data_IF_300871378603
#
_entry.id   IF_300871378603
#
_cell.length_a   1.000
_cell.length_b   1.000
_cell.length_c   1.000
_cell.angle_alpha   90.00
_cell.angle_beta   90.00
_cell.angle_gamma   90.00
#
_symmetry.space_group_name_H-M   'P 1'
#
loop_
_entity.id
_entity.type
_entity.pdbx_description
1 polymer ?
#
# COMPACT_ATOMS: atom_id res chain seq x y z
N UNK A 1 49.51 25.06 -0.61
CA UNK A 1 48.09 24.83 -0.86
C UNK A 1 46.99 26.49 -0.14
N UNK A 2 46.56 27.28 -1.20
CA UNK A 2 46.19 28.65 -0.55
C UNK A 2 44.89 28.17 0.17
N UNK A 3 44.78 28.99 1.49
CA UNK A 3 43.36 29.00 2.35
C UNK A 3 42.16 28.80 1.15
N UNK A 4 41.94 29.43 0.43
CA UNK A 4 41.00 29.66 -0.71
C UNK A 4 40.81 28.16 -1.34
N UNK A 5 41.87 27.75 -1.54
CA UNK A 5 41.94 26.07 -2.10
C UNK A 5 41.29 25.20 -1.30
N UNK A 6 41.64 25.14 0.12
CA UNK A 6 41.13 24.63 1.27
C UNK A 6 39.63 24.54 1.68
N UNK A 7 39.02 26.08 1.92
CA UNK A 7 38.05 26.26 1.92
C UNK A 7 36.93 25.76 0.93
N UNK A 8 37.71 25.64 -0.79
CA UNK A 8 36.72 25.12 -1.88
C UNK A 8 36.80 24.17 -2.02
N UNK A 9 37.34 23.56 -1.49
CA UNK A 9 37.75 21.93 -1.17
C UNK A 9 36.88 21.33 -0.39
N UNK A 10 36.39 21.72 0.80
CA UNK A 10 35.96 21.36 1.85
C UNK A 10 34.06 21.84 1.51
N UNK A 11 33.99 22.72 1.01
CA UNK A 11 32.90 23.21 0.90
C UNK A 11 32.48 22.01 -0.35
N UNK A 12 32.75 21.90 -1.50
CA UNK A 12 32.78 20.89 -2.18
C UNK A 12 32.18 19.77 -2.02
N UNK A 13 33.35 18.90 -0.76
CA UNK A 13 32.78 17.44 -0.34
C UNK A 13 31.88 17.72 0.41
N UNK A 14 31.35 18.75 1.18
CA UNK A 14 29.77 18.78 2.03
C UNK A 14 28.83 18.36 0.89
N UNK A 15 28.82 19.79 0.28
CA UNK A 15 27.77 19.80 -0.80
C UNK A 15 27.37 18.16 -1.70
N UNK A 16 29.09 17.43 -2.13
CA UNK A 16 29.25 16.31 -2.22
C UNK A 16 28.16 14.97 -0.93
N UNK A 17 28.15 14.94 -0.17
CA UNK A 17 28.05 14.50 0.78
C UNK A 17 26.42 15.05 1.13
N UNK A 18 25.72 15.82 0.84
CA UNK A 18 24.41 16.50 0.92
C UNK A 18 23.69 16.12 -0.09
N UNK A 19 24.29 15.98 -1.23
CA UNK A 19 23.46 15.11 -2.18
C UNK A 19 23.74 13.76 -2.52
N UNK A 20 24.60 13.09 -1.98
CA UNK A 20 24.81 12.48 -1.70
C UNK A 20 23.56 11.79 -0.85
N UNK A 21 23.35 11.87 0.51
CA UNK A 21 22.36 11.89 1.24
C UNK A 21 20.62 11.92 0.94
N UNK A 22 21.12 13.19 0.19
CA UNK A 22 19.15 13.31 -0.42
C UNK A 22 19.06 12.58 -1.28
N UNK A 23 20.23 11.97 -2.57
CA UNK A 23 19.52 11.28 -3.23
C UNK A 23 19.28 9.61 -2.57
N UNK A 24 20.71 9.23 -2.39
CA UNK A 24 20.24 7.67 -1.07
C UNK A 24 18.75 7.76 -0.46
N UNK A 25 18.01 9.12 0.40
CA UNK A 25 17.06 8.73 0.71
C UNK A 25 16.11 8.97 0.23
N UNK A 26 16.05 9.22 -1.51
CA UNK A 26 15.15 9.44 -2.47
C UNK A 26 15.13 8.05 -3.61
N UNK A 27 15.67 7.49 -3.70
CA UNK A 27 15.66 5.90 -4.00
C UNK A 27 15.74 4.66 -3.37
N UNK A 28 15.23 5.24 -1.63
CA UNK A 28 15.32 4.03 -0.94
C UNK A 28 13.67 3.50 -1.18
N UNK A 29 13.26 2.16 -0.83
CA UNK A 29 12.37 1.78 -1.12
C UNK A 29 11.30 2.14 0.02
N UNK A 30 9.99 1.97 -0.14
CA UNK A 30 8.87 2.73 0.96
C UNK A 30 8.15 1.58 1.08
N UNK A 31 7.66 0.85 2.33
CA UNK A 31 6.61 -0.14 2.27
C UNK A 31 5.91 0.10 2.73
N UNK A 32 4.22 0.58 2.69
CA UNK A 32 3.38 1.06 3.61
C UNK A 32 2.22 0.35 3.55
N UNK A 33 1.85 -0.69 4.49
CA UNK A 33 0.28 -0.86 4.88
C UNK A 33 -0.76 -0.12 5.31
N UNK A 34 -1.71 -0.02 4.79
CA UNK A 34 -3.20 0.99 5.00
C UNK A 34 -4.25 0.20 4.16
N UNK A 35 -5.46 0.80 4.99
CA UNK A 35 -6.43 0.35 4.57
C UNK A 35 -7.36 1.79 4.04
N UNK A 36 -8.33 1.34 2.93
CA UNK A 36 -9.04 2.36 1.97
C UNK A 36 -10.60 1.73 1.81
N UNK A 37 -11.71 2.69 1.94
CA UNK A 37 -12.83 2.04 0.97
C UNK A 37 -12.17 1.60 -0.38
N UNK A 38 -13.52 0.26 -0.22
CA UNK A 38 -13.84 0.22 -1.65
C UNK A 38 -14.45 0.92 -2.49
N UNK A 39 -13.73 1.52 -3.58
CA UNK A 39 -14.67 2.10 -4.29
C UNK A 39 -15.79 1.81 -5.31
N UNK A 40 -16.00 0.34 -5.84
CA UNK A 40 -16.92 -0.89 -6.24
C UNK A 40 -17.50 -1.67 -5.49
N UNK A 41 -17.40 -1.57 -4.25
CA UNK A 41 -17.99 -2.38 -3.31
C UNK A 41 -18.44 -1.93 -2.19
N UNK A 42 -20.06 -1.83 -1.44
CA UNK A 42 -20.32 -1.16 -0.74
C UNK A 42 -19.97 -1.35 0.69
N UNK A 43 -19.61 -0.87 1.24
CA UNK A 43 -19.17 -1.10 2.87
C UNK A 43 -18.11 -2.02 3.12
N UNK A 44 -17.23 -2.23 1.37
CA UNK A 44 -16.18 -3.21 1.63
C UNK A 44 -14.92 -1.76 2.12
N UNK A 45 -13.70 -2.66 2.84
CA UNK A 45 -12.35 -2.19 3.03
C UNK A 45 -11.72 -2.46 2.85
N UNK A 46 -10.46 -2.27 1.90
CA UNK A 46 -9.28 -2.68 1.35
C UNK A 46 -8.31 -2.94 2.28
N UNK A 47 -7.16 -3.92 2.13
CA UNK A 47 -6.21 -4.00 2.73
C UNK A 47 -4.71 -3.62 2.12
N UNK A 48 -4.21 -2.63 1.61
CA UNK A 48 -3.20 -2.43 0.53
C UNK A 48 -1.95 -3.01 1.60
N UNK A 49 -0.99 -3.50 0.55
CA UNK A 49 0.29 -3.25 1.17
C UNK A 49 1.08 -2.84 -0.36
N UNK A 50 2.11 -2.06 -0.55
CA UNK A 50 2.17 -0.95 -0.88
C UNK A 50 3.87 -0.61 -0.72
N UNK A 51 4.47 -0.97 -2.42
CA UNK A 51 5.85 -0.28 -2.26
C UNK A 51 5.37 1.74 -3.18
N UNK A 52 5.89 2.35 -2.45
CA UNK A 52 5.58 3.66 -2.27
C UNK A 52 6.49 4.27 -2.86
N UNK A 53 7.88 3.74 -2.66
CA UNK A 53 9.45 3.94 -2.91
C UNK A 53 9.72 4.25 -3.95
N UNK A 54 11.03 4.49 -4.58
CA UNK A 54 11.53 4.15 -5.80
C UNK A 54 12.52 3.20 -6.50
N UNK A 55 12.65 2.44 -5.95
CA UNK A 55 13.63 0.70 -5.67
C UNK A 55 12.92 -0.42 -5.26
N UNK A 56 13.35 -1.24 -5.82
CA UNK A 56 12.81 -2.67 -5.69
C UNK A 56 13.21 -3.36 -3.75
N UNK A 57 12.68 -3.51 -3.05
CA UNK A 57 12.80 -4.38 -1.72
C UNK A 57 12.50 -6.11 -2.25
N UNK A 58 13.52 -6.32 -1.63
CA UNK A 58 14.29 -7.82 -1.11
C UNK A 58 13.83 -8.34 0.19
N UNK A 59 13.03 -9.40 -0.07
CA UNK A 59 12.93 -10.63 0.93
C UNK A 59 12.25 -9.96 2.26
N UNK A 60 11.30 -9.00 1.54
CA UNK A 60 10.26 -8.17 2.49
C UNK A 60 9.53 -8.87 3.35
N UNK A 61 9.25 -9.29 4.64
CA UNK A 61 9.11 -10.12 5.74
C UNK A 61 7.75 -8.70 6.16
N UNK A 62 6.81 -9.36 6.98
CA UNK A 62 5.64 -8.75 7.35
C UNK A 62 5.15 -9.21 8.65
N UNK A 63 5.40 -8.58 9.71
CA UNK A 63 4.69 -9.10 11.08
C UNK A 63 3.58 -7.57 11.51
N UNK A 64 3.24 -8.71 12.49
CA UNK A 64 1.69 -7.74 12.98
C UNK A 64 1.59 -7.85 14.85
N UNK A 65 1.51 -6.86 15.19
CA UNK A 65 1.18 -7.37 16.59
C UNK A 65 0.03 -8.17 17.15
N UNK A 66 -0.59 -8.31 16.27
CA UNK A 66 -1.63 -9.37 16.59
C UNK A 66 -2.22 -10.24 15.13
N UNK A 67 -3.02 -11.38 14.86
CA UNK A 67 -3.64 -11.34 13.50
C UNK A 67 -4.06 -10.75 13.26
N UNK A 68 -3.67 -10.77 11.72
CA UNK A 68 -4.51 -10.13 10.71
C UNK A 68 -5.60 -10.79 10.47
N UNK A 69 -6.75 -10.22 10.36
CA UNK A 69 -8.32 -10.52 10.19
C UNK A 69 -8.26 -10.88 8.44
N UNK A 70 -8.31 -12.03 7.76
CA UNK A 70 -8.90 -12.56 6.46
C UNK A 70 -10.46 -12.60 6.78
N UNK A 71 -10.76 -11.58 5.25
CA UNK A 71 -12.56 -11.21 5.12
C UNK A 71 -13.19 -11.69 6.27
N UNK A 72 -12.99 -9.99 7.48
CA UNK A 72 -13.94 -10.09 8.63
C UNK A 72 -14.93 -8.98 7.85
N UNK A 73 -16.00 -9.69 7.36
CA UNK A 73 -17.40 -9.27 6.59
C UNK A 73 -18.33 -8.85 8.07
N UNK A 74 -19.68 -8.18 7.86
CA UNK A 74 -20.18 -7.65 8.93
C UNK A 74 -20.39 -6.34 9.34
N UNK A 75 -21.64 -5.58 9.00
CA UNK A 75 -21.93 -4.61 8.85
C UNK A 75 -21.59 -3.92 10.09
N UNK A 76 -22.32 -4.61 11.54
CA UNK A 76 -22.54 -4.14 13.07
C UNK A 76 -21.56 -4.77 13.19
N UNK A 77 -21.25 -6.30 13.82
CA UNK A 77 -20.98 -7.34 14.11
C UNK A 77 -19.94 -8.88 13.01
N UNK A 78 -19.28 -9.17 13.43
CA UNK A 78 -18.75 -10.87 12.14
C UNK A 78 -19.97 -11.18 11.95
N UNK A 79 -20.36 -11.84 10.50
CA UNK A 79 -20.71 -12.59 9.86
C UNK A 79 -20.54 -14.15 10.34
N UNK A 80 -19.55 -14.54 10.40
CA UNK A 80 -18.92 -15.66 10.81
C UNK A 80 -17.80 -15.54 11.63
N UNK A 81 -17.41 -17.31 11.94
CA UNK A 81 -15.86 -16.96 12.67
C UNK A 81 -14.76 -16.15 12.42
N UNK A 82 -13.90 -15.78 13.14
CA UNK A 82 -12.95 -15.02 13.29
C UNK A 82 -12.03 -15.96 11.90
N UNK A 83 -11.30 -15.48 11.09
CA UNK A 83 -10.35 -15.99 10.27
C UNK A 83 -9.49 -15.24 9.69
N UNK A 84 -8.02 -15.71 9.81
CA UNK A 84 -6.81 -14.96 9.94
C UNK A 84 -6.03 -15.28 8.53
N UNK A 85 -4.86 -14.04 8.24
CA UNK A 85 -4.50 -14.60 7.28
C UNK A 85 -3.18 -15.79 7.12
N UNK A 86 -3.28 -17.34 7.39
CA UNK A 86 -2.08 -18.21 7.56
C UNK A 86 -1.50 -18.49 6.44
N UNK A 87 -1.59 -17.71 5.16
CA UNK A 87 -1.27 -17.91 3.55
C UNK A 87 -0.67 -16.58 3.13
N UNK A 88 -0.09 -17.40 1.77
CA UNK A 88 0.49 -15.53 1.41
C UNK A 88 1.68 -14.73 1.88
N UNK A 89 1.41 -13.52 1.29
CA UNK A 89 2.50 -12.61 2.09
C UNK A 89 2.44 -12.21 2.90
N UNK A 90 1.64 -12.42 3.84
CA UNK A 90 1.62 -11.95 5.71
C UNK A 90 2.20 -13.58 6.48
N UNK A 91 2.47 -14.77 5.75
CA UNK A 91 2.93 -16.06 6.08
C UNK A 91 4.53 -16.15 5.76
N UNK A 92 4.44 -15.77 4.15
CA UNK A 92 5.88 -16.38 3.35
C UNK A 92 6.41 -15.41 3.46
N UNK A 93 5.85 -13.88 2.80
CA UNK A 93 6.67 -12.68 2.75
C UNK A 93 6.61 -12.52 1.04
N UNK A 94 7.61 -11.42 0.67
CA UNK A 94 7.88 -11.20 -0.46
C UNK A 94 9.09 -11.30 -1.44
N UNK A 95 9.54 -11.77 -2.06
CA UNK A 95 11.04 -12.51 -2.45
C UNK A 95 11.04 -11.25 -2.98
N UNK A 96 10.54 -10.29 -3.75
CA UNK A 96 11.03 -8.93 -4.75
C UNK A 96 10.11 -7.94 -4.99
N UNK A 97 10.24 -7.35 -4.46
CA UNK A 97 8.70 -6.10 -4.35
C UNK A 97 9.46 -4.75 -5.23
N UNK A 98 8.75 -4.84 -6.28
CA UNK A 98 9.04 -3.89 -7.51
C UNK A 98 8.59 -1.98 -7.07
N UNK A 99 8.65 -1.33 -7.53
CA UNK A 99 8.26 0.29 -6.53
C UNK A 99 7.33 0.39 -7.65
N UNK A 100 6.17 1.19 -6.79
CA UNK A 100 5.16 1.15 -7.06
C UNK A 100 4.23 0.02 -7.52
N UNK A 101 4.57 -1.21 -7.04
CA UNK A 101 3.53 -2.57 -7.17
C UNK A 101 2.31 -2.59 -5.67
N UNK A 102 1.22 -2.85 -5.76
CA UNK A 102 0.71 -3.17 -4.54
C UNK A 102 -0.19 -4.61 -4.51
N UNK A 103 -0.40 -4.97 -3.39
CA UNK A 103 -1.09 -5.57 -3.45
C UNK A 103 -2.42 -5.88 -2.53
N UNK A 104 -3.37 -5.97 -2.83
CA UNK A 104 -4.88 -5.22 -2.74
C UNK A 104 -5.65 -6.63 -2.36
N UNK A 105 -6.12 -6.70 -1.02
CA UNK A 105 -7.00 -7.53 -0.27
C UNK A 105 -8.75 -6.87 -0.23
N UNK A 106 -9.44 -7.66 -0.61
CA UNK A 106 -10.62 -7.43 0.56
C UNK A 106 -10.61 -7.76 1.94
N UNK A 107 -10.48 -6.50 3.03
CA UNK A 107 -10.13 -6.92 4.28
C UNK A 107 -11.56 -7.47 5.10
N UNK A 108 -12.28 -6.74 4.59
CA UNK A 108 -14.14 -7.08 5.27
C UNK A 108 -14.71 -5.46 5.64
N UNK A 109 -15.19 -5.58 6.65
CA UNK A 109 -16.35 -4.42 6.77
C UNK A 109 -15.91 -4.04 8.10
N UNK A 110 -16.83 -2.72 8.57
CA UNK A 110 -15.81 -1.87 9.71
C UNK A 110 -16.49 -2.74 10.77
N UNK A 111 -17.76 -2.96 11.06
CA UNK A 111 -18.54 -3.78 12.16
C UNK A 111 -17.25 -5.23 12.21
N UNK A 112 -17.41 -6.00 11.42
CA UNK A 112 -16.84 -7.54 11.44
C UNK A 112 -14.92 -6.94 11.96
N UNK A 113 -14.32 -6.09 11.43
CA UNK A 113 -12.92 -5.41 11.57
C UNK A 113 -13.08 -4.84 12.57
N UNK A 114 -13.70 -3.96 13.22
CA UNK A 114 -13.91 -3.76 14.63
C UNK A 114 -13.68 -5.25 15.48
N UNK A 115 -14.35 -5.70 15.32
CA UNK A 115 -14.76 -6.82 16.41
C UNK A 115 -13.84 -8.07 16.04
N UNK A 116 -12.72 -8.47 14.79
CA UNK A 116 -11.31 -8.69 14.56
C UNK A 116 -10.38 -8.55 15.29
N UNK A 117 -10.49 -7.51 15.77
CA UNK A 117 -9.45 -6.57 15.56
C UNK A 117 -9.83 -6.12 17.13
N UNK A 118 -10.79 -6.26 17.97
CA UNK A 118 -11.36 -6.15 19.23
C UNK A 118 -11.17 -4.35 19.32
N UNK A 119 -11.76 -4.00 18.12
CA UNK A 119 -11.50 -2.17 18.67
C UNK A 119 -10.51 -1.50 18.78
N UNK A 120 -9.23 -2.67 18.69
CA UNK A 120 -7.54 -2.10 18.72
C UNK A 120 -6.85 -1.61 17.42
N UNK A 121 -6.10 -0.65 17.56
CA UNK A 121 -5.08 -0.60 16.44
C UNK A 121 -4.42 -2.01 15.86
N UNK A 122 -3.98 -2.26 14.56
CA UNK A 122 -3.24 -3.16 14.53
C UNK A 122 -1.33 -2.57 13.35
N UNK A 123 -0.74 -2.73 14.34
CA UNK A 123 0.62 -2.29 13.83
C UNK A 123 1.58 -3.50 13.17
N UNK A 124 1.54 -2.83 11.50
CA UNK A 124 2.37 -3.80 11.13
C UNK A 124 3.63 -3.17 10.85
N UNK A 125 4.75 -4.69 10.96
CA UNK A 125 6.50 -4.33 11.11
C UNK A 125 6.96 -4.71 9.95
N UNK A 126 7.30 -3.98 9.02
CA UNK A 126 7.56 -4.73 7.18
C UNK A 126 9.18 -4.74 7.20
N UNK A 127 9.65 -5.82 7.40
CA UNK A 127 11.95 -5.79 7.21
C UNK A 127 11.54 -6.12 6.25
N UNK A 128 12.65 -5.35 4.98
CA UNK A 128 13.50 -5.68 3.78
C UNK A 128 14.37 -5.24 3.83
N UNK A 129 15.82 -5.54 2.37
CA UNK A 129 16.90 -5.42 1.69
C UNK A 129 16.74 -4.67 0.48
N UNK A 130 17.70 -3.74 0.64
CA UNK A 130 17.66 -2.91 -0.56
C UNK A 130 19.21 -3.04 -0.96
N UNK A 131 19.52 -2.78 -2.20
CA UNK A 131 20.85 -2.33 -2.69
C UNK A 131 21.04 -1.28 -3.29
N UNK A 132 21.50 -0.22 -2.67
CA UNK A 132 21.52 0.96 -3.76
C UNK A 132 22.33 0.91 -4.80
N UNK A 133 22.78 1.25 -6.08
CA UNK A 133 23.94 1.60 -6.97
C UNK A 133 25.11 1.65 -6.44
N UNK A 134 25.38 2.69 -5.61
CA UNK A 134 26.37 3.46 -4.68
C UNK A 134 26.93 2.34 -3.76
N UNK A 135 25.92 1.76 -2.63
CA UNK A 135 26.33 0.59 -1.79
C UNK A 135 26.93 -0.27 -2.17
N UNK A 136 27.90 -0.67 -1.72
CA UNK A 136 28.66 -2.25 -1.92
C UNK A 136 27.49 -3.13 -1.10
N UNK A 137 27.32 -2.93 -0.29
CA UNK A 137 26.52 -3.95 1.01
C UNK A 137 24.89 -3.45 0.33
N UNK A 138 23.93 -4.97 0.79
CA UNK A 138 22.86 -4.25 0.96
C UNK A 138 22.69 -3.59 2.47
N UNK A 139 21.54 -3.02 2.41
CA UNK A 139 21.13 -2.07 3.91
C UNK A 139 19.65 -2.79 4.07
N UNK A 140 19.94 -2.79 5.58
CA UNK A 140 18.36 -3.51 6.00
C UNK A 140 17.52 -2.51 6.41
N UNK A 141 16.10 -2.00 6.29
CA UNK A 141 15.54 -1.36 6.71
C UNK A 141 14.14 -2.09 7.21
N UNK A 142 13.84 -1.11 8.39
CA UNK A 142 12.38 -1.70 9.04
C UNK A 142 10.85 -0.12 8.78
N UNK A 143 10.06 -0.68 8.06
CA UNK A 143 8.90 -0.10 8.30
C UNK A 143 7.95 -0.17 8.79
N UNK A 144 7.10 0.68 9.75
CA UNK A 144 5.94 0.77 10.63
C UNK A 144 4.81 1.43 10.00
N UNK A 145 4.26 1.00 10.15
CA UNK A 145 2.17 1.40 9.42
C UNK A 145 1.17 0.97 10.37
N UNK A 146 0.76 1.64 11.04
CA UNK A 146 -0.13 1.29 12.26
C UNK A 146 -1.53 1.65 11.15
N UNK A 147 -3.00 1.09 11.66
CA UNK A 147 -4.01 0.95 11.50
C UNK A 147 -5.25 0.73 12.38
N UNK A 148 -5.39 2.09 12.79
CA UNK A 148 -6.71 2.05 13.38
C UNK A 148 -8.25 2.11 12.34
N UNK A 149 -9.27 0.96 12.80
CA UNK A 149 -10.58 0.86 12.19
C UNK A 149 -11.00 2.14 12.34
N UNK A 150 -11.29 3.14 13.29
CA UNK A 150 -11.89 4.13 13.58
C UNK A 150 -11.70 5.06 12.97
N UNK A 151 -10.60 5.00 12.25
CA UNK A 151 -10.41 6.44 11.21
C UNK A 151 -11.17 5.97 9.95
N UNK A 152 -11.70 4.78 9.76
CA UNK A 152 -12.42 4.48 8.46
C UNK A 152 -14.15 4.80 9.07
N UNK A 153 -14.77 5.42 10.23
CA UNK A 153 -15.84 5.53 10.68
C UNK A 153 -16.48 6.52 9.97
N UNK A 154 -17.49 6.43 9.07
CA UNK A 154 -17.93 7.42 8.26
C UNK A 154 -17.03 7.63 6.77
N UNK A 155 -16.52 7.26 6.75
CA UNK A 155 -16.01 6.83 5.20
C UNK A 155 -16.92 6.86 4.31
N UNK A 156 -16.81 7.65 2.93
CA UNK A 156 -18.36 7.31 1.94
C UNK A 156 -17.88 5.82 1.17
N UNK A 157 -18.73 5.38 1.66
CA UNK A 157 -18.70 3.74 0.92
C UNK A 157 -19.33 4.06 -0.54
N UNK A 158 -18.39 3.69 -1.30
CA UNK A 158 -19.64 3.46 -2.74
C UNK A 158 -20.71 2.81 -2.44
N UNK A 159 -21.50 3.66 -3.02
CA UNK A 159 -23.04 3.30 -3.11
C UNK A 159 -23.72 1.77 -4.45
N UNK A 160 -22.30 1.80 -5.08
CA UNK A 160 -22.20 0.87 -5.88
C UNK A 160 -22.86 1.44 -7.29
N UNK A 161 -23.53 2.80 -7.28
CA UNK A 161 -23.54 3.59 -8.34
C UNK A 161 -23.06 3.73 -9.51
N UNK A 162 -21.28 3.93 -9.76
CA UNK A 162 -20.23 3.94 -10.57
C UNK A 162 -20.68 2.84 -11.05
N UNK A 163 -20.36 1.47 -10.51
CA UNK A 163 -20.62 0.41 -11.61
C UNK A 163 -22.43 0.34 -12.55
N UNK A 164 -23.37 0.89 -11.87
CA UNK A 164 -24.45 1.12 -12.51
C UNK A 164 -24.38 2.31 -13.35
N UNK A 165 -23.52 3.11 -13.66
CA UNK A 165 -23.25 4.31 -14.60
C UNK A 165 -21.96 3.73 -15.64
N UNK A 166 -21.43 2.56 -15.24
CA UNK A 166 -20.35 2.05 -16.32
C UNK A 166 -21.61 1.14 -17.02
N UNK A 167 -22.22 0.51 -16.61
CA UNK A 167 -23.58 0.18 -17.31
C UNK A 167 -23.77 0.88 -17.96
N UNK A 168 -24.82 2.03 -18.20
CA UNK A 168 -25.30 2.90 -18.71
C UNK A 168 -24.45 3.15 -19.92
N UNK A 169 -23.04 3.60 -19.40
CA UNK A 169 -22.42 3.97 -20.45
C UNK A 169 -22.28 3.13 -21.32
N UNK A 170 -21.51 1.64 -21.20
CA UNK A 170 -21.80 0.36 -22.16
C UNK A 170 -22.76 0.06 -23.09
N UNK A 171 -24.03 0.29 -22.49
CA UNK A 171 -25.34 0.24 -23.07
C UNK A 171 -25.60 1.29 -23.94
N UNK A 172 -25.10 3.06 -23.54
CA UNK A 172 -25.05 3.73 -24.29
C UNK A 172 -24.30 3.76 -25.52
N UNK A 173 -22.96 3.25 -25.73
CA UNK A 173 -22.01 2.87 -26.71
C UNK A 173 -22.72 1.45 -27.50
N UNK A 174 -23.15 0.84 -27.43
CA UNK A 174 -23.59 -0.11 -27.83
C UNK A 174 -24.78 0.53 -29.10
N UNK A 175 -25.81 0.99 -28.36
CA UNK A 175 -26.96 1.93 -29.12
C UNK A 175 -26.18 2.67 -30.38
N UNK A 176 -24.98 3.45 -30.04
CA UNK A 176 -24.61 4.40 -31.01
C UNK A 176 -24.11 3.70 -32.41
N UNK A 177 -23.06 2.74 -31.72
CA UNK A 177 -22.55 1.65 -33.01
C UNK A 177 -23.63 0.99 -33.38
N UNK A 178 -24.72 0.40 -33.15
CA UNK A 178 -25.93 -0.28 -34.37
C UNK A 178 -26.64 0.85 -34.46
N UNK A 179 -26.34 2.21 -34.61
CA UNK A 179 -27.44 3.32 -35.34
C UNK A 179 -25.86 3.80 -35.90
N UNK A 180 -25.21 3.16 -36.01
CA UNK A 180 -23.90 3.85 -36.76
C UNK A 180 -24.09 2.64 -38.36
N UNK A 181 -23.95 1.50 -37.98
CA UNK A 181 -23.86 0.30 -38.88
C UNK A 181 -25.32 0.79 -39.58
N UNK A 182 -26.27 0.81 -39.09
CA UNK A 182 -27.65 1.14 -39.78
C UNK A 182 -27.78 2.07 -41.04
N UNK A 183 -26.57 3.11 -40.92
CA UNK A 183 -26.43 4.18 -41.27
C UNK A 183 -25.55 4.37 -42.88
N UNK A 184 -24.88 3.05 -42.73
CA UNK A 184 -23.34 2.24 -43.54
C UNK A 184 -24.89 1.46 -44.63
#
# INVERSE_FOLDING_TARGET
MDVLNIITLVTSLLALLVTYAVFKSDQQPQILIFATPHYGKESVIQLHVKNIGKSIAHNVKIFSNQPVPRAAFGIEKLNSDKQYFNTGIFKSGIKVFPPKQSYIYDWGQYGGLKESLNNTPITFTVTYSYKHPLNLWKTKIINISTIDINELESLPSSNGGLLEQLKNINKSLITLNQKIEKKL
#
